data_IF_313145202455
#
_entry.id   IF_313145202455
#
_cell.length_a   1.000
_cell.length_b   1.000
_cell.length_c   1.000
_cell.angle_alpha   90.00
_cell.angle_beta   90.00
_cell.angle_gamma   90.00
#
_symmetry.space_group_name_H-M   'P 1'
#
loop_
_entity.id
_entity.type
_entity.pdbx_description
1 polymer ?
#
# COMPACT_ATOMS: atom_id res chain seq x y z
N UNK A 1 11.76 8.92 -15.56
CA UNK A 1 10.53 8.10 -15.43
C UNK A 1 10.49 7.11 -14.35
N UNK A 2 9.72 7.39 -13.57
CA UNK A 2 9.48 6.08 -12.86
C UNK A 2 9.22 4.50 -13.04
N UNK A 3 9.48 3.75 -12.39
CA UNK A 3 9.22 2.78 -12.84
C UNK A 3 8.19 1.67 -11.96
N UNK A 4 7.85 2.71 -10.90
CA UNK A 4 6.53 1.82 -9.90
C UNK A 4 5.87 3.12 -9.59
N UNK A 5 4.58 3.15 -9.89
CA UNK A 5 3.59 4.49 -9.93
C UNK A 5 2.93 4.02 -9.07
N UNK A 6 2.01 4.67 -8.63
CA UNK A 6 0.98 4.51 -7.47
C UNK A 6 -0.02 6.15 -7.66
N UNK A 7 -1.42 5.92 -7.43
CA UNK A 7 -2.36 6.99 -7.47
C UNK A 7 -3.48 6.47 -6.62
N UNK A 8 -3.59 7.58 -5.61
CA UNK A 8 -4.36 7.82 -5.04
C UNK A 8 -4.67 8.86 -3.53
N UNK A 9 -4.95 8.74 -2.52
CA UNK A 9 -5.06 9.26 -1.55
C UNK A 9 -3.56 9.22 -0.58
N UNK A 10 -3.23 11.14 -0.45
CA UNK A 10 -2.31 11.47 0.72
C UNK A 10 -3.48 12.19 1.67
N UNK A 11 -2.55 11.81 2.93
CA UNK A 11 -3.34 12.37 4.13
C UNK A 11 -2.60 12.41 5.52
N UNK A 12 -2.50 12.93 6.36
CA UNK A 12 -2.21 13.33 7.69
C UNK A 12 -3.08 12.35 8.28
N UNK A 13 -2.20 11.26 9.37
CA UNK A 13 -2.53 10.58 10.74
C UNK A 13 -2.48 11.12 11.50
N UNK A 14 -3.10 11.37 12.72
CA UNK A 14 -3.68 12.10 14.36
C UNK A 14 -4.00 11.15 15.06
N UNK A 15 -2.97 10.38 15.72
CA UNK A 15 -3.56 9.35 16.52
C UNK A 15 -3.79 9.60 18.02
N UNK A 16 -4.82 8.64 18.73
CA UNK A 16 -4.75 8.31 20.21
C UNK A 16 -3.53 7.63 20.95
N UNK A 17 -3.08 8.64 21.94
CA UNK A 17 -1.76 8.20 22.19
C UNK A 17 -1.78 6.97 23.61
N UNK A 18 -3.09 7.33 23.90
CA UNK A 18 -3.51 6.11 24.78
C UNK A 18 -4.64 4.97 24.51
N UNK A 19 -4.64 3.75 24.96
CA UNK A 19 -5.64 2.90 23.99
C UNK A 19 -6.86 3.02 24.94
N UNK A 20 -7.85 2.36 23.92
CA UNK A 20 -9.60 2.40 24.86
C UNK A 20 -10.01 3.88 24.81
N UNK A 21 -9.15 4.71 24.25
CA UNK A 21 -10.21 6.09 24.39
C UNK A 21 -10.21 6.57 23.25
N UNK A 22 -11.89 6.57 23.07
CA UNK A 22 -12.22 7.18 21.88
C UNK A 22 -11.96 8.77 21.23
N UNK A 23 -12.52 8.58 20.38
CA UNK A 23 -12.66 9.91 19.45
C UNK A 23 -12.96 11.10 19.85
N UNK A 24 -14.36 10.41 20.21
CA UNK A 24 -15.48 11.73 20.63
C UNK A 24 -15.13 12.15 21.85
N UNK A 25 -14.12 11.52 22.65
CA UNK A 25 -13.53 12.55 24.50
C UNK A 25 -12.24 13.03 24.04
N UNK A 26 -11.83 13.88 24.90
CA UNK A 26 -10.94 14.94 25.12
C UNK A 26 -10.16 13.61 25.44
N UNK A 27 -8.93 13.40 25.17
CA UNK A 27 -7.85 12.94 25.13
C UNK A 27 -6.28 13.60 24.14
N UNK A 28 -5.27 13.04 25.04
CA UNK A 28 -3.84 12.99 24.08
C UNK A 28 -4.02 12.75 22.71
N UNK A 29 -3.24 13.79 21.73
CA UNK A 29 -3.20 12.88 20.55
C UNK A 29 -2.10 13.12 19.99
N UNK A 30 -1.04 12.55 18.89
CA UNK A 30 0.30 12.85 18.03
C UNK A 30 -0.03 13.00 16.97
N UNK A 31 0.72 13.72 15.90
CA UNK A 31 1.25 13.94 14.57
C UNK A 31 1.40 15.18 14.91
N UNK A 32 1.22 15.49 13.23
CA UNK A 32 0.68 14.93 12.33
C UNK A 32 1.76 13.89 11.56
N UNK A 33 1.12 12.59 11.12
CA UNK A 33 2.40 11.72 10.23
C UNK A 33 2.02 11.73 8.76
N UNK A 34 2.85 11.89 7.77
CA UNK A 34 2.48 11.84 6.44
C UNK A 34 1.67 10.20 6.42
N UNK A 35 0.57 9.87 5.48
CA UNK A 35 -0.22 8.78 5.70
C UNK A 35 -0.55 8.93 4.24
N UNK A 36 -1.64 7.51 4.13
CA UNK A 36 -2.30 7.55 2.76
C UNK A 36 -1.75 6.00 2.68
N UNK A 37 -2.48 4.91 2.30
CA UNK A 37 -1.59 3.72 1.58
C UNK A 37 -1.14 4.02 0.57
N UNK A 38 -1.68 4.18 -0.46
CA UNK A 38 -0.40 4.51 -1.99
C UNK A 38 0.82 5.53 -1.42
N UNK A 39 0.79 6.34 -0.67
CA UNK A 39 1.71 7.11 -0.24
C UNK A 39 2.73 6.11 0.77
N UNK A 40 2.31 5.48 1.77
CA UNK A 40 3.37 4.90 2.44
C UNK A 40 4.07 3.60 1.30
N UNK A 41 2.83 3.15 0.13
CA UNK A 41 3.35 2.05 -0.50
C UNK A 41 4.89 2.86 -1.52
N UNK A 42 4.56 3.95 -1.93
CA UNK A 42 5.29 4.72 -2.10
C UNK A 42 6.64 4.79 -1.65
N UNK A 43 6.99 5.81 -0.34
CA UNK A 43 8.14 5.78 0.55
C UNK A 43 8.63 4.77 0.58
N UNK A 44 8.08 4.04 0.87
CA UNK A 44 8.50 2.09 1.00
C UNK A 44 9.52 1.99 0.00
N UNK A 45 8.42 1.57 -1.24
CA UNK A 45 9.52 1.13 -2.37
C UNK A 45 10.59 2.25 -2.69
N UNK A 46 10.54 3.66 -2.54
CA UNK A 46 12.05 4.39 -3.07
C UNK A 46 13.27 3.80 -1.71
N UNK A 47 12.48 3.72 -0.43
CA UNK A 47 13.13 3.38 0.79
C UNK A 47 14.30 2.61 0.18
N UNK A 48 13.61 1.57 -0.52
CA UNK A 48 14.03 0.16 -1.39
C UNK A 48 15.07 0.07 -2.17
N UNK A 49 14.97 1.45 -2.25
CA UNK A 49 15.98 1.73 -4.00
C UNK A 49 15.09 1.61 -5.11
N UNK A 50 13.45 1.68 -5.74
CA UNK A 50 13.26 2.03 -6.20
C UNK A 50 12.86 3.15 -7.04
N UNK A 51 12.83 3.06 -8.55
CA UNK A 51 12.54 4.55 -8.88
C UNK A 51 11.03 4.96 -9.16
N UNK A 52 10.55 5.60 -8.01
CA UNK A 52 8.83 5.38 -7.52
C UNK A 52 8.20 6.78 -8.10
N UNK A 53 6.81 6.89 -7.94
CA UNK A 53 5.84 8.14 -8.64
C UNK A 53 4.70 8.18 -7.95
N UNK A 54 4.26 8.91 -7.35
CA UNK A 54 3.36 9.02 -6.93
C UNK A 54 2.08 10.24 -7.42
N UNK A 55 1.04 9.74 -7.75
CA UNK A 55 -0.04 10.91 -8.15
C UNK A 55 -1.34 10.98 -7.44
N UNK A 56 -1.39 12.10 -6.79
CA UNK A 56 -2.30 12.27 -5.69
C UNK A 56 -2.67 14.05 -5.42
N UNK A 57 -3.20 14.23 -4.66
CA UNK A 57 -3.49 15.60 -4.11
C UNK A 57 -3.51 15.85 -2.89
N UNK A 58 -2.87 17.29 -2.48
CA UNK A 58 -2.66 17.93 -1.19
C UNK A 58 -3.06 19.21 -1.02
N UNK A 59 -3.77 19.79 0.02
CA UNK A 59 -3.88 21.00 0.26
C UNK A 59 -2.51 21.83 0.28
N UNK A 60 -2.93 23.10 -0.09
CA UNK A 60 -1.74 24.10 0.25
C UNK A 60 -1.35 24.66 1.27
N UNK A 61 -1.21 23.82 2.20
CA UNK A 61 -1.34 23.98 4.02
C UNK A 61 -0.07 22.92 4.56
N UNK A 62 0.18 23.28 5.91
CA UNK A 62 1.14 22.78 6.59
C UNK A 62 1.11 20.76 6.52
N UNK A 63 -0.16 20.30 6.51
CA UNK A 63 0.02 19.07 6.63
C UNK A 63 0.27 18.29 4.90
N UNK A 64 -0.11 19.35 4.06
CA UNK A 64 -0.05 19.07 2.45
C UNK A 64 1.76 19.11 2.42
N UNK A 65 2.55 20.48 3.65
CA UNK A 65 4.33 20.28 3.04
C UNK A 65 4.64 19.43 4.10
N UNK A 66 3.81 18.57 5.07
CA UNK A 66 4.34 17.06 5.36
C UNK A 66 4.25 16.29 4.66
N UNK A 67 3.40 15.93 3.94
CA UNK A 67 3.51 14.57 3.25
C UNK A 67 4.67 14.75 1.70
N UNK A 68 4.44 16.06 1.03
CA UNK A 68 5.18 15.97 0.14
C UNK A 68 6.83 16.44 0.28
N UNK A 69 7.03 17.16 1.59
CA UNK A 69 8.40 16.81 1.97
C UNK A 69 8.60 15.45 2.14
N UNK A 70 8.11 14.76 3.85
CA UNK A 70 8.79 13.42 3.53
C UNK A 70 8.44 12.15 1.88
N UNK A 71 7.63 12.77 1.08
CA UNK A 71 7.57 11.62 -0.14
C UNK A 71 9.20 12.29 -0.96
N UNK A 72 9.54 13.29 -0.82
CA UNK A 72 10.53 14.17 -1.42
C UNK A 72 12.19 13.26 -0.78
N UNK A 73 11.57 13.43 0.76
CA UNK A 73 13.09 13.07 1.43
C UNK A 73 13.51 11.75 1.11
N UNK A 74 12.51 10.83 1.10
CA UNK A 74 12.22 9.07 0.90
C UNK A 74 12.69 8.89 -1.10
N UNK A 75 12.86 9.89 -1.88
CA UNK A 75 13.23 9.96 -3.44
C UNK A 75 12.01 9.88 -4.18
N UNK A 76 11.25 9.89 -3.93
CA UNK A 76 9.52 9.57 -4.43
C UNK A 76 9.67 11.06 -6.04
N UNK A 77 8.86 10.55 -6.68
CA UNK A 77 9.12 11.71 -7.94
C UNK A 77 7.59 12.14 -7.92
N UNK A 78 7.82 13.31 -7.09
CA UNK A 78 5.95 13.82 -6.99
C UNK A 78 5.22 14.94 -8.34
N UNK A 79 6.06 14.76 -9.39
CA UNK A 79 5.62 15.17 -10.31
C UNK A 79 4.07 15.11 -11.07
N UNK A 80 3.52 14.18 -10.10
CA UNK A 80 2.09 13.94 -10.41
C UNK A 80 1.19 14.01 -9.24
N UNK A 81 1.81 14.73 -8.35
CA UNK A 81 1.30 15.45 -7.07
C UNK A 81 0.30 16.75 -7.63
N UNK A 82 -0.22 17.11 -7.17
CA UNK A 82 -1.68 18.30 -7.25
C UNK A 82 -1.20 19.15 -6.20
N UNK A 83 -0.85 20.40 -5.91
CA UNK A 83 -1.81 21.07 -4.69
C UNK A 83 -2.38 22.32 -4.77
N UNK A 84 -3.68 22.36 -3.90
CA UNK A 84 -5.06 22.62 -4.11
C UNK A 84 -5.14 24.29 -2.93
N UNK A 85 -4.95 24.99 -3.51
CA UNK A 85 -5.73 26.66 -2.73
C UNK A 85 -7.17 26.37 -2.37
N UNK A 86 -7.90 25.77 -2.85
CA UNK A 86 -9.38 25.64 -2.48
C UNK A 86 -9.56 24.41 -1.29
N UNK A 87 -8.80 23.71 -1.33
CA UNK A 87 -9.06 22.30 -0.49
C UNK A 87 -7.94 22.06 0.42
N UNK A 88 -8.49 21.71 1.61
CA UNK A 88 -7.64 21.17 2.39
C UNK A 88 -6.49 19.79 2.45
N UNK A 89 -5.70 19.47 2.71
CA UNK A 89 -5.12 18.06 3.02
C UNK A 89 -6.47 17.13 3.91
N UNK A 90 -6.15 16.10 3.63
CA UNK A 90 -7.19 15.20 4.00
C UNK A 90 -6.52 15.00 5.67
N UNK A 91 -7.35 14.09 6.53
CA UNK A 91 -6.55 14.10 7.69
C UNK A 91 -7.58 12.83 8.11
N UNK A 92 -6.83 11.51 8.99
CA UNK A 92 -7.38 10.42 9.71
C UNK A 92 -7.13 10.63 10.85
N UNK A 93 -8.20 10.67 11.93
CA UNK A 93 -7.98 10.49 13.43
C UNK A 93 -8.13 9.26 13.70
N UNK A 94 -6.92 8.45 14.55
CA UNK A 94 -6.73 6.90 14.60
C UNK A 94 -6.82 6.97 16.61
N UNK A 95 -8.01 5.60 16.68
CA UNK A 95 -7.79 5.33 18.20
C UNK A 95 -7.90 3.56 18.10
N UNK A 96 -6.45 3.51 19.24
CA UNK A 96 -5.88 1.75 19.26
C UNK A 96 -6.97 1.50 20.27
N UNK A 97 -7.28 0.43 20.58
CA UNK A 97 -8.50 -0.70 21.37
C UNK A 97 -6.98 -1.98 22.25
N UNK A 98 -7.39 -2.25 23.11
CA UNK A 98 -6.70 -2.93 23.92
C UNK A 98 -6.57 -4.64 22.97
N UNK A 99 -7.04 -5.00 22.40
CA UNK A 99 -7.82 -6.14 22.02
C UNK A 99 -6.54 -5.91 20.22
N UNK A 100 -6.37 -5.08 19.88
CA UNK A 100 -5.52 -4.00 18.51
C UNK A 100 -6.20 -3.70 17.54
N UNK A 101 -7.60 -4.06 17.90
CA UNK A 101 -8.42 -3.27 16.69
C UNK A 101 -8.24 -1.46 16.56
N UNK A 102 -8.75 -1.10 15.83
CA UNK A 102 -8.11 0.27 15.59
C UNK A 102 -9.93 1.01 14.60
N UNK A 103 -10.26 2.21 15.03
CA UNK A 103 -11.06 3.10 14.92
C UNK A 103 -10.47 3.91 13.47
N UNK A 104 -10.87 4.85 13.00
CA UNK A 104 -10.47 5.77 12.08
C UNK A 104 -11.79 6.73 12.18
N UNK A 105 -11.58 7.94 11.81
CA UNK A 105 -12.51 9.19 11.69
C UNK A 105 -11.91 9.98 10.65
N UNK A 106 -12.55 9.53 9.09
CA UNK A 106 -11.67 9.86 8.19
C UNK A 106 -12.06 11.41 7.71
N UNK A 107 -11.64 12.38 7.41
CA UNK A 107 -11.69 13.69 6.83
C UNK A 107 -10.83 13.46 5.42
N UNK A 108 -11.53 12.74 4.72
CA UNK A 108 -11.05 13.12 3.19
C UNK A 108 -12.00 12.94 1.73
N UNK A 109 -13.43 13.09 1.89
CA UNK A 109 -14.27 13.31 1.16
C UNK A 109 -14.49 14.38 0.54
N UNK A 110 -14.40 15.40 1.12
CA UNK A 110 -14.40 17.04 0.74
C UNK A 110 -13.09 17.58 0.85
N UNK A 111 -12.10 16.62 1.13
CA UNK A 111 -10.34 17.09 1.16
C UNK A 111 -9.77 17.12 -0.13
N UNK A 112 -8.93 17.65 -0.01
CA UNK A 112 -8.11 17.11 -1.12
C UNK A 112 -7.57 15.91 -1.73
N UNK A 113 -7.29 15.00 -0.49
CA UNK A 113 -6.93 13.57 -0.83
C UNK A 113 -7.94 12.84 -1.83
N UNK A 114 -9.16 12.86 -2.24
CA UNK A 114 -10.07 12.29 -2.60
C UNK A 114 -10.35 13.16 -4.48
N UNK A 115 -9.56 14.20 -4.16
CA UNK A 115 -9.30 14.60 -5.85
C UNK A 115 -8.66 14.64 -6.70
N UNK A 116 -8.42 13.47 -7.05
CA UNK A 116 -7.28 13.04 -8.18
C UNK A 116 -8.17 12.96 -9.59
N UNK A 117 -7.99 13.52 -10.45
CA UNK A 117 -8.51 12.84 -12.06
C UNK A 117 -7.19 12.91 -12.84
N UNK A 118 -7.29 12.61 -13.70
CA UNK A 118 -6.33 12.17 -14.63
C UNK A 118 -6.05 13.16 -15.35
N UNK A 119 -6.45 14.41 -15.86
CA UNK A 119 -5.70 15.53 -16.15
C UNK A 119 -4.51 16.34 -15.85
N UNK A 120 -4.18 15.48 -14.17
CA UNK A 120 -3.33 16.26 -13.47
C UNK A 120 -2.03 15.40 -13.51
N UNK A 121 -2.01 13.73 -14.02
CA UNK A 121 -1.03 12.95 -14.35
C UNK A 121 -0.40 13.75 -16.33
N UNK A 122 1.33 13.74 -15.64
CA UNK A 122 1.68 14.82 -16.78
C UNK A 122 1.66 13.70 -17.75
N UNK A 123 2.29 14.01 -19.19
CA UNK A 123 2.06 13.72 -20.18
C UNK A 123 2.94 12.22 -20.14
N UNK A 124 2.75 11.77 -20.98
CA UNK A 124 3.82 10.59 -21.06
C UNK A 124 4.90 9.81 -19.64
N UNK A 125 4.22 10.29 -18.68
CA UNK A 125 4.47 9.92 -16.94
C UNK A 125 4.72 8.24 -16.64
N UNK A 126 3.26 7.77 -17.91
CA UNK A 126 3.24 6.50 -17.22
C UNK A 126 3.53 5.21 -18.54
N UNK A 127 4.04 5.94 -19.55
CA UNK A 127 4.67 5.06 -20.65
C UNK A 127 5.59 4.25 -20.36
N UNK A 128 6.75 4.45 -19.55
CA UNK A 128 7.46 3.82 -19.20
C UNK A 128 7.30 2.63 -17.52
N UNK A 129 6.25 2.86 -17.17
CA UNK A 129 5.93 2.21 -16.03
C UNK A 129 5.27 0.99 -16.08
N UNK A 130 6.72 0.14 -15.15
CA UNK A 130 6.77 -1.18 -15.31
C UNK A 130 5.32 -2.10 -14.50
N UNK A 131 5.08 -1.14 -13.30
CA UNK A 131 4.51 -1.63 -12.08
C UNK A 131 3.71 -0.45 -11.88
N UNK A 132 2.03 -0.46 -12.13
CA UNK A 132 1.49 0.59 -11.47
C UNK A 132 0.59 -0.59 -10.46
N UNK A 133 0.62 0.14 -8.83
CA UNK A 133 0.16 -0.14 -8.00
C UNK A 133 -1.40 0.57 -7.80
N UNK A 134 -2.34 -0.09 -7.66
CA UNK A 134 -3.67 0.81 -7.17
C UNK A 134 -4.48 -0.45 -5.69
N UNK A 135 -4.52 0.25 -5.20
CA UNK A 135 -5.30 0.47 -3.35
C UNK A 135 -6.92 0.25 -3.95
N UNK A 136 -7.86 -0.94 -3.40
CA UNK A 136 -9.11 -0.55 -3.24
C UNK A 136 -9.93 0.56 -2.31
N UNK A 137 -8.27 1.40 -0.80
CA UNK A 137 -8.77 3.03 -0.60
C UNK A 137 -9.08 3.76 -1.52
N UNK A 138 -8.24 3.64 -2.91
CA UNK A 138 -8.24 5.00 -3.88
C UNK A 138 -9.38 4.66 -4.79
N UNK A 139 -9.99 3.76 -5.09
CA UNK A 139 -10.66 3.25 -6.03
C UNK A 139 -12.50 3.60 -4.92
N UNK A 140 -11.66 3.28 -3.53
CA UNK A 140 -13.47 3.79 -2.51
C UNK A 140 -13.31 5.67 -2.26
N UNK A 141 -12.08 6.33 -2.60
CA UNK A 141 -12.51 7.74 -2.03
C UNK A 141 -13.07 8.67 -2.76
N UNK A 142 -13.25 8.24 -4.17
CA UNK A 142 -14.44 9.18 -4.88
C UNK A 142 -14.17 8.65 -6.19
N UNK A 143 -15.24 9.00 -6.99
CA UNK A 143 -15.85 8.65 -8.40
C UNK A 143 -14.45 9.30 -9.44
N UNK A 144 -13.56 10.53 -9.33
CA UNK A 144 -13.06 10.65 -10.55
C UNK A 144 -11.84 10.30 -9.95
N UNK A 145 -11.27 9.97 -8.79
CA UNK A 145 -9.84 9.13 -8.22
C UNK A 145 -9.93 7.49 -9.08
N UNK A 146 -11.42 7.05 -8.69
CA UNK A 146 -11.27 5.84 -9.43
C UNK A 146 -11.52 5.41 -10.59
N UNK A 147 -11.54 6.58 -11.93
CA UNK A 147 -11.90 7.30 -12.94
C UNK A 147 -10.56 7.40 -13.54
N UNK A 148 -9.32 7.75 -12.57
CA UNK A 148 -8.26 8.32 -13.23
C UNK A 148 -7.09 6.85 -13.05
N UNK A 149 -7.85 6.05 -12.22
CA UNK A 149 -7.43 4.63 -11.69
C UNK A 149 -7.42 3.78 -12.91
N UNK A 150 -8.60 3.53 -13.40
CA UNK A 150 -9.19 2.76 -13.88
C UNK A 150 -8.42 2.66 -15.94
N UNK A 151 -8.23 4.50 -15.91
CA UNK A 151 -7.35 4.78 -17.05
C UNK A 151 -6.43 4.43 -17.13
N UNK A 152 -5.53 5.04 -15.88
CA UNK A 152 -3.75 4.11 -16.03
C UNK A 152 -3.83 3.07 -16.30
N UNK A 153 -4.83 2.07 -15.37
CA UNK A 153 -4.26 0.98 -15.20
C UNK A 153 -4.54 0.30 -16.65
N UNK A 154 -5.48 0.70 -17.81
CA UNK A 154 -5.56 -0.13 -19.09
C UNK A 154 -4.11 0.97 -19.90
N UNK A 155 -3.76 2.01 -19.27
CA UNK A 155 -2.93 2.84 -20.35
C UNK A 155 -1.42 1.48 -20.17
N UNK A 156 -1.11 1.83 -18.29
CA UNK A 156 -0.19 0.69 -18.57
C UNK A 156 0.13 -0.62 -18.67
N UNK A 157 -1.14 -1.36 -18.53
CA UNK A 157 -1.65 -2.84 -18.96
C UNK A 157 -1.28 -2.89 -20.53
N UNK A 158 -1.74 -2.14 -21.73
CA UNK A 158 -1.69 -1.94 -22.93
C UNK A 158 -0.28 -1.59 -23.11
N UNK A 159 0.53 -0.59 -22.47
CA UNK A 159 1.79 -0.79 -22.76
C UNK A 159 3.17 -1.57 -21.93
N UNK A 160 2.51 -2.81 -21.78
CA UNK A 160 3.45 -4.06 -21.40
C UNK A 160 3.52 -4.45 -19.83
N UNK A 161 3.53 -3.02 -19.26
CA UNK A 161 3.26 -3.21 -17.91
C UNK A 161 2.33 -3.61 -16.37
N UNK A 162 2.69 -4.10 -15.80
CA UNK A 162 1.92 -5.07 -15.01
C UNK A 162 1.07 -4.11 -13.83
N UNK A 163 -0.60 -4.17 -13.82
CA UNK A 163 -0.73 -3.45 -12.54
C UNK A 163 -1.43 -4.79 -11.49
N UNK A 164 -0.84 -4.22 -10.63
CA UNK A 164 -1.19 -4.64 -9.34
C UNK A 164 -2.19 -4.10 -8.20
N UNK A 165 -2.99 -5.01 -7.55
CA UNK A 165 -4.21 -4.55 -6.63
C UNK A 165 -4.12 -5.11 -5.04
N UNK A 166 -4.23 -4.12 -4.53
CA UNK A 166 -4.35 -4.74 -3.09
C UNK A 166 -5.79 -3.99 -2.84
N UNK A 167 -6.70 -4.98 -2.42
CA UNK A 167 -8.10 -4.08 -2.44
C UNK A 167 -8.14 -3.91 -0.46
N UNK A 168 -7.56 -3.81 -0.50
CA UNK A 168 -7.16 -2.28 0.76
C UNK A 168 -8.28 -1.61 1.63
N UNK A 169 -9.56 -2.97 2.38
CA UNK A 169 -10.55 -2.88 2.08
C UNK A 169 -10.57 -1.79 3.19
N UNK A 170 -11.93 -0.60 2.50
CA UNK A 170 -12.59 0.27 4.14
C UNK A 170 -13.59 0.94 4.18
N UNK A 171 -14.62 -0.19 4.90
CA UNK A 171 -15.74 -0.05 5.23
C UNK A 171 -16.03 1.40 5.25
N UNK A 172 -15.73 2.16 5.97
CA UNK A 172 -15.58 3.55 6.34
C UNK A 172 -16.03 4.13 5.13
N UNK A 173 -15.54 4.18 3.90
CA UNK A 173 -15.28 4.92 2.76
C UNK A 173 -16.16 4.40 1.40
N UNK A 174 -16.62 3.13 1.22
CA UNK A 174 -17.83 2.20 0.97
C UNK A 174 -18.07 1.24 1.58
N UNK A 175 -19.51 0.87 1.29
CA UNK A 175 -20.10 -0.50 1.91
C UNK A 175 -18.99 -2.08 1.14
N UNK A 176 -18.91 -3.04 1.59
CA UNK A 176 -18.11 -4.28 1.16
C UNK A 176 -18.91 -4.80 -0.31
N UNK A 177 -20.10 -4.72 0.04
CA UNK A 177 -20.81 -4.91 -1.98
C UNK A 177 -20.37 -4.26 -2.38
N UNK A 178 -20.58 -3.11 -2.72
CA UNK A 178 -19.81 -2.25 -3.31
C UNK A 178 -18.23 -2.15 -3.89
N UNK A 179 -17.52 -2.16 -2.95
CA UNK A 179 -15.90 -2.57 -3.16
C UNK A 179 -15.44 -3.88 -4.11
N UNK A 180 -15.99 -4.96 -4.05
CA UNK A 180 -16.29 -5.53 -5.09
C UNK A 180 -15.97 -5.28 -6.79
N UNK A 181 -17.21 -4.70 -6.50
CA UNK A 181 -17.88 -3.73 -7.98
C UNK A 181 -16.79 -2.83 -8.61
N UNK A 182 -15.81 -2.22 -7.71
CA UNK A 182 -15.08 -0.96 -8.15
C UNK A 182 -13.41 -1.69 -8.26
N UNK A 183 -13.44 -2.77 -7.71
CA UNK A 183 -12.34 -3.70 -7.92
C UNK A 183 -12.24 -4.55 -9.20
N UNK A 184 -13.56 -4.91 -9.74
CA UNK A 184 -13.82 -5.25 -10.85
C UNK A 184 -12.81 -4.83 -11.76
N UNK A 185 -13.18 -3.83 -12.71
CA UNK A 185 -12.25 -2.81 -13.46
C UNK A 185 -10.26 -3.15 -13.38
N UNK A 186 -10.12 -3.08 -12.48
CA UNK A 186 -8.83 -3.41 -11.80
C UNK A 186 -8.47 -4.77 -12.28
N UNK A 187 -8.91 -5.86 -11.69
CA UNK A 187 -9.05 -7.44 -11.76
C UNK A 187 -8.77 -7.66 -13.35
N UNK A 188 -10.01 -7.01 -14.05
CA UNK A 188 -9.55 -7.26 -15.64
C UNK A 188 -8.52 -7.33 -16.19
N UNK A 189 -7.76 -6.46 -15.59
CA UNK A 189 -6.47 -6.10 -16.30
C UNK A 189 -4.63 -6.26 -15.20
N UNK A 190 -5.26 -6.87 -14.08
CA UNK A 190 -3.90 -6.76 -12.72
C UNK A 190 -3.03 -8.17 -13.33
N UNK A 191 -2.15 -8.20 -13.27
CA UNK A 191 -1.32 -9.26 -13.26
C UNK A 191 -0.90 -9.58 -12.34
N UNK A 192 -0.82 -8.92 -10.56
CA UNK A 192 -0.99 -9.73 -9.43
C UNK A 192 -1.45 -8.48 -8.18
N UNK A 193 -2.20 -9.58 -6.99
CA UNK A 193 -2.70 -9.27 -6.18
C UNK A 193 -2.75 -9.01 -5.02
N UNK A 194 -2.75 -8.65 -3.65
CA UNK A 194 -1.96 -8.60 -2.72
C UNK A 194 -3.16 -8.22 -1.52
N UNK A 195 -3.74 -9.47 -1.40
CA UNK A 195 -5.21 -9.29 0.17
C UNK A 195 -4.90 -9.52 1.06
N UNK A 196 -4.89 -9.52 1.91
CA UNK A 196 -5.23 -10.24 3.16
C UNK A 196 -6.58 -10.92 3.06
N UNK A 197 -6.55 -11.98 3.90
CA UNK A 197 -7.41 -13.46 3.94
C UNK A 197 -8.81 -13.03 4.06
N UNK A 198 -9.38 -11.81 4.57
CA UNK A 198 -10.64 -11.35 5.12
C UNK A 198 -10.88 -10.57 3.65
N UNK A 199 -9.85 -10.05 3.13
CA UNK A 199 -10.32 -9.23 1.79
C UNK A 199 -10.67 -9.84 0.71
N UNK A 200 -9.71 -11.71 0.54
CA UNK A 200 -9.58 -11.63 -0.79
C UNK A 200 -10.92 -12.99 -0.72
N UNK A 201 -11.64 -13.63 0.52
CA UNK A 201 -13.01 -13.59 0.69
C UNK A 201 -13.98 -12.52 0.40
N UNK A 202 -13.46 -11.80 0.56
CA UNK A 202 -14.31 -10.43 0.32
C UNK A 202 -14.90 -10.07 -1.21
N UNK A 203 -13.77 -10.03 -2.05
CA UNK A 203 -13.30 -9.72 -3.20
C UNK A 203 -14.00 -11.01 -3.95
N UNK A 204 -13.65 -12.20 -3.80
CA UNK A 204 -14.04 -13.37 -4.59
C UNK A 204 -15.35 -13.73 -4.18
N UNK A 205 -15.67 -13.78 -3.32
CA UNK A 205 -17.05 -14.55 -2.67
C UNK A 205 -16.44 -15.68 -2.44
N UNK A 206 -15.74 -16.51 -2.31
CA UNK A 206 -15.28 -17.50 -1.54
C UNK A 206 -15.55 -18.16 -0.41
N UNK A 207 -15.40 -19.47 -0.20
CA UNK A 207 -15.37 -19.30 1.62
C UNK A 207 -14.56 -19.56 2.38
N UNK A 208 -13.19 -19.46 1.72
CA UNK A 208 -11.36 -20.01 1.82
C UNK A 208 -10.80 -18.65 1.33
N UNK A 209 -9.89 -18.26 1.71
CA UNK A 209 -8.59 -17.22 1.08
C UNK A 209 -7.88 -18.44 0.21
N UNK A 210 -7.91 -19.47 0.31
CA UNK A 210 -7.45 -20.74 -0.82
C UNK A 210 -7.93 -21.04 -1.64
N UNK A 211 -9.27 -20.78 -1.83
CA UNK A 211 -10.57 -21.12 -2.62
C UNK A 211 -10.30 -19.63 -3.45
N UNK A 212 -10.62 -18.29 -2.91
CA UNK A 212 -9.92 -17.03 -3.18
C UNK A 212 -8.80 -17.17 -4.03
N UNK A 213 -7.87 -17.32 -4.18
CA UNK A 213 -6.23 -17.29 -4.67
C UNK A 213 -6.42 -18.25 -6.16
N UNK A 214 -7.26 -19.86 -5.75
CA UNK A 214 -7.65 -20.40 -7.47
C UNK A 214 -8.82 -19.71 -7.69
N UNK A 215 -9.44 -18.95 -7.25
CA UNK A 215 -10.71 -18.21 -8.33
C UNK A 215 -9.70 -17.06 -9.05
N UNK A 216 -9.19 -16.56 -8.83
CA UNK A 216 -8.51 -15.28 -9.10
C UNK A 216 -6.96 -16.13 -10.03
N UNK A 217 -6.71 -16.74 -9.97
CA UNK A 217 -5.53 -17.33 -10.95
C UNK A 217 -6.04 -17.79 -12.23
N UNK A 218 -7.52 -18.43 -11.91
CA UNK A 218 -7.89 -19.17 -12.69
C UNK A 218 -8.78 -18.37 -13.67
N UNK A 219 -8.98 -16.77 -12.92
CA UNK A 219 -9.62 -15.89 -13.83
C UNK A 219 -8.09 -14.55 -14.47
N UNK A 220 -7.10 -15.44 -14.29
CA UNK A 220 -5.72 -14.27 -15.32
C UNK A 220 -5.30 -13.90 -14.50
N UNK A 221 -5.40 -13.62 -12.99
CA UNK A 221 -3.91 -13.24 -12.18
C UNK A 221 -2.86 -14.25 -12.59
N UNK A 222 -1.85 -13.81 -12.28
CA UNK A 222 -0.66 -14.04 -12.48
C UNK A 222 0.19 -15.14 -11.31
N UNK A 223 -0.44 -14.04 -9.87
CA UNK A 223 0.06 -13.70 -8.41
C UNK A 223 -0.93 -13.56 -7.99
N UNK A 224 -0.90 -14.23 -6.83
CA UNK A 224 -2.05 -13.83 -5.67
C UNK A 224 -0.91 -13.88 -4.24
N UNK A 225 -0.70 -12.72 -3.78
CA UNK A 225 -0.15 -12.63 -2.66
C UNK A 225 -0.84 -12.62 -1.28
N UNK A 226 -1.05 -13.73 -0.52
CA UNK A 226 -2.06 -13.42 0.78
C UNK A 226 -1.16 -13.28 1.48
N UNK A 227 -1.66 -12.34 2.36
CA UNK A 227 -1.11 -11.69 3.33
C UNK A 227 -1.36 -12.55 4.96
N UNK A 228 -0.63 -12.55 5.44
CA UNK A 228 -1.11 -13.45 6.67
C UNK A 228 -0.88 -12.47 8.35
N UNK A 229 -0.66 -11.45 8.39
CA UNK A 229 -0.01 -10.88 9.51
C UNK A 229 1.38 -11.46 10.22
N UNK A 230 1.35 -11.57 11.62
CA UNK A 230 2.02 -12.58 12.05
C UNK A 230 2.86 -13.86 11.46
N UNK A 231 1.81 -14.77 10.74
CA UNK A 231 1.97 -16.13 10.09
C UNK A 231 2.61 -15.85 8.77
N UNK A 232 3.05 -14.86 8.46
CA UNK A 232 3.99 -14.15 7.20
C UNK A 232 2.69 -14.02 5.77
N UNK A 233 3.02 -14.98 5.01
CA UNK A 233 2.26 -15.01 3.33
C UNK A 233 2.34 -16.24 3.10
N UNK A 234 1.64 -16.39 1.42
CA UNK A 234 1.30 -17.16 1.07
C UNK A 234 1.76 -16.84 -0.25
N UNK A 235 2.05 -17.00 -1.41
CA UNK A 235 2.50 -16.62 -3.02
C UNK A 235 1.68 -17.90 -3.56
N UNK A 236 0.92 -17.66 -4.26
CA UNK A 236 0.18 -18.24 -5.02
C UNK A 236 0.16 -17.90 -6.71
N UNK A 237 0.87 -19.01 -7.52
CA UNK A 237 0.73 -18.90 -8.82
C UNK A 237 -0.04 -19.84 -9.70
N UNK A 238 -0.23 -19.97 -10.85
CA UNK A 238 -0.40 -21.56 -11.42
C UNK A 238 -0.29 -22.42 -11.26
N UNK A 239 1.64 -22.63 -11.20
CA UNK A 239 2.63 -23.45 -10.79
C UNK A 239 2.43 -23.88 -9.76
N UNK A 240 2.43 -23.18 -8.73
CA UNK A 240 3.16 -23.01 -7.18
C UNK A 240 2.42 -22.80 -6.10
N UNK A 241 2.75 -22.87 -5.23
CA UNK A 241 2.45 -21.78 -4.00
C UNK A 241 3.67 -22.16 -3.04
N UNK A 242 3.57 -21.08 -2.80
CA UNK A 242 4.78 -20.86 -1.59
C UNK A 242 4.77 -20.29 -0.81
N UNK A 243 4.26 -21.06 0.59
CA UNK A 243 4.51 -20.47 2.41
C UNK A 243 5.51 -19.60 2.88
N UNK A 244 5.68 -18.85 3.51
CA UNK A 244 6.72 -18.03 4.13
C UNK A 244 6.45 -17.96 5.36
N UNK A 245 6.90 -18.11 6.29
CA UNK A 245 6.49 -17.52 8.25
C UNK A 245 7.05 -16.27 8.02
N UNK A 246 6.39 -15.13 8.85
CA UNK A 246 6.39 -14.15 9.20
C UNK A 246 8.05 -14.32 9.88
N UNK A 247 8.84 -12.99 10.09
CA UNK A 247 10.04 -12.59 10.94
C UNK A 247 9.20 -12.05 12.69
N UNK A 248 9.73 -12.64 13.75
CA UNK A 248 9.20 -12.37 14.73
C UNK A 248 10.38 -10.95 15.06
N UNK A 249 8.74 -10.36 15.45
CA UNK A 249 9.10 -8.40 15.59
C UNK A 249 8.60 -7.89 16.95
N UNK A 250 8.73 -6.92 17.60
CA UNK A 250 7.72 -6.03 18.79
C UNK A 250 7.33 -5.36 18.11
N UNK A 251 6.26 -5.59 17.99
CA UNK A 251 4.85 -4.87 16.86
C UNK A 251 4.64 -3.12 18.09
N UNK A 252 4.94 -2.29 17.79
CA UNK A 252 4.54 -1.42 18.11
C UNK A 252 3.09 -0.20 17.65
N UNK A 253 3.02 -0.03 16.23
CA UNK A 253 2.13 0.19 15.49
C UNK A 253 1.58 -0.34 14.14
N UNK A 254 0.86 -1.58 14.22
CA UNK A 254 0.98 -1.91 12.47
C UNK A 254 0.05 -1.30 11.55
N UNK A 255 0.01 -0.35 11.46
CA UNK A 255 0.12 0.86 10.38
C UNK A 255 0.75 0.90 9.42
N UNK A 256 0.55 0.85 7.78
CA UNK A 256 1.49 0.80 6.81
C UNK A 256 2.16 -0.44 6.47
N UNK A 257 2.09 -1.72 7.49
CA UNK A 257 2.63 -3.20 7.52
C UNK A 257 2.50 -3.67 5.96
N UNK A 258 0.96 -3.59 5.75
CA UNK A 258 0.40 -4.59 4.39
C UNK A 258 1.19 -3.52 3.57
N UNK A 259 1.19 -2.21 3.53
CA UNK A 259 1.64 -1.47 2.20
C UNK A 259 2.93 -1.45 1.85
N UNK A 260 4.33 -1.71 3.10
CA UNK A 260 5.22 -1.69 3.12
C UNK A 260 5.73 -3.05 2.38
N UNK A 261 5.05 -4.50 2.89
CA UNK A 261 5.10 -5.77 2.04
C UNK A 261 4.62 -5.60 0.99
N UNK A 262 3.89 -4.62 0.46
CA UNK A 262 3.25 -5.12 -1.12
C UNK A 262 4.64 -3.85 -2.02
N UNK A 263 5.01 -3.36 -1.86
CA UNK A 263 6.08 -2.02 -2.16
C UNK A 263 7.47 -3.36 -2.07
N UNK A 264 7.90 -3.96 -1.33
CA UNK A 264 8.84 -4.65 -0.97
C UNK A 264 8.74 -5.91 -2.31
N UNK A 265 7.64 -6.73 -2.34
CA UNK A 265 6.86 -7.53 -2.52
C UNK A 265 7.20 -7.71 -3.86
N UNK A 266 6.58 -6.24 -4.86
CA UNK A 266 6.63 -5.49 -6.06
C UNK A 266 8.37 -5.28 -6.52
N UNK A 267 8.62 -4.53 -5.47
CA UNK A 267 10.05 -4.10 -5.50
C UNK A 267 11.21 -5.53 -5.67
N UNK A 268 11.03 -6.40 -5.05
CA UNK A 268 11.65 -7.78 -5.09
C UNK A 268 11.50 -8.50 -6.87
N UNK A 269 9.94 -8.73 -7.15
CA UNK A 269 9.88 -9.29 -8.34
C UNK A 269 10.13 -8.16 -9.74
N UNK A 270 10.69 -7.09 -9.65
CA UNK A 270 10.90 -6.24 -10.49
C UNK A 270 12.60 -6.41 -10.55
N UNK A 271 12.80 -6.93 -9.76
CA UNK A 271 14.43 -7.35 -9.55
C UNK A 271 14.65 -8.78 -10.24
N UNK A 272 13.45 -9.45 -10.34
CA UNK A 272 13.56 -10.56 -10.98
C UNK A 272 13.94 -12.08 -9.94
N UNK A 273 13.79 -11.54 -8.56
CA UNK A 273 13.88 -13.05 -7.42
C UNK A 273 12.55 -13.68 -7.62
N UNK A 274 13.38 -14.82 -6.93
CA UNK A 274 11.93 -15.98 -6.89
C UNK A 274 10.99 -15.50 -5.74
N UNK A 275 9.99 -16.29 -5.86
CA UNK A 275 8.45 -16.42 -5.25
C UNK A 275 9.21 -16.03 -3.62
N UNK A 276 10.20 -17.08 -2.73
CA UNK A 276 10.63 -17.63 -1.91
C UNK A 276 11.59 -16.45 -1.45
N UNK A 277 12.11 -16.14 -2.14
CA UNK A 277 13.07 -14.67 -1.65
C UNK A 277 12.64 -13.35 -1.71
N UNK A 278 11.69 -13.33 -2.56
CA UNK A 278 11.11 -12.00 -2.60
C UNK A 278 9.98 -11.99 -0.88
N UNK A 279 9.23 -12.64 -0.90
CA UNK A 279 8.18 -13.17 -0.15
C UNK A 279 8.89 -12.96 0.99
N UNK A 280 10.16 -13.63 1.46
CA UNK A 280 10.60 -13.70 2.71
C UNK A 280 11.48 -12.00 3.01
N UNK A 281 11.56 -11.50 1.74
CA UNK A 281 12.37 -10.27 1.97
C UNK A 281 10.62 -9.20 2.12
N UNK A 282 9.80 -9.26 1.98
CA UNK A 282 8.46 -8.66 2.43
C UNK A 282 7.81 -8.68 3.70
N UNK A 283 8.23 -10.27 3.94
CA UNK A 283 8.10 -10.07 5.09
C UNK A 283 8.91 -9.20 6.64
N UNK A 284 9.83 -9.44 5.42
CA UNK A 284 11.11 -8.60 6.55
C UNK A 284 10.55 -7.40 6.56
N UNK A 285 10.03 -6.60 5.68
CA UNK A 285 9.97 -4.73 5.47
C UNK A 285 8.69 -4.87 6.06
N UNK A 286 7.80 -5.79 6.15
CA UNK A 286 6.56 -5.55 6.67
C UNK A 286 6.39 -5.77 7.85
N UNK A 287 7.00 -6.87 8.64
CA UNK A 287 7.75 -6.60 9.63
C UNK A 287 8.38 -5.41 10.94
N UNK A 288 9.64 -5.41 9.90
CA UNK A 288 10.16 -3.85 10.58
C UNK A 288 9.08 -2.54 10.74
N UNK A 289 8.19 -2.87 9.62
CA UNK A 289 6.98 -1.60 9.49
C UNK A 289 6.37 -1.36 10.98
N UNK A 290 6.15 -2.42 11.16
CA UNK A 290 5.28 -2.43 12.36
C UNK A 290 6.51 -1.46 14.03
N UNK A 291 7.34 -1.76 13.74
CA UNK A 291 8.40 -1.71 15.21
C UNK A 291 8.59 -0.06 15.65
N UNK A 292 8.10 0.81 14.99
CA UNK A 292 7.85 2.33 15.13
C UNK A 292 6.02 2.57 14.86
N UNK A 293 6.33 3.90 15.94
CA UNK A 293 5.07 4.46 15.71
C UNK A 293 4.66 5.15 14.76
N UNK A 294 3.84 5.29 14.06
CA UNK A 294 3.68 5.98 12.44
C UNK A 294 3.25 5.25 11.21
N UNK A 295 2.64 5.40 10.09
CA UNK A 295 2.14 4.61 9.52
C UNK A 295 3.32 4.52 8.41
N UNK A 296 4.30 5.44 8.09
CA UNK A 296 5.91 5.44 7.61
C UNK A 296 6.80 5.45 7.96
N UNK A 297 6.94 5.83 9.53
CA UNK A 297 8.03 5.98 10.17
C UNK A 297 8.96 4.64 10.49
N UNK A 298 8.17 3.09 10.69
CA UNK A 298 8.89 2.33 10.59
C UNK A 298 9.13 1.30 9.34
N UNK A 299 8.85 2.18 8.20
CA UNK A 299 9.14 1.66 7.18
C UNK A 299 10.69 1.67 6.27
N UNK A 300 11.54 0.68 6.50
CA UNK A 300 13.07 0.11 6.60
C UNK A 300 13.81 0.85 5.29
N UNK A 301 14.96 1.28 5.47
CA UNK A 301 15.88 1.45 4.37
C UNK A 301 16.44 -0.19 4.07
N UNK A 302 16.72 -0.26 2.83
CA UNK A 302 16.94 -2.01 2.30
C UNK A 302 18.13 -2.34 3.22
N UNK A 303 18.99 -1.36 3.18
CA UNK A 303 20.25 -1.96 4.05
C UNK A 303 19.75 -2.32 5.22
N UNK A 304 18.94 -1.83 6.47
CA UNK A 304 18.15 -1.88 7.02
C UNK A 304 17.71 -3.67 7.35
N UNK A 305 17.19 -3.44 6.23
CA UNK A 305 16.63 -4.86 6.36
C UNK A 305 17.36 -6.00 6.06
N UNK A 306 18.30 -5.56 5.42
CA UNK A 306 19.19 -6.65 4.94
C UNK A 306 19.88 -6.94 6.10
N UNK A 307 20.43 -6.13 7.23
CA UNK A 307 21.01 -6.44 8.24
C UNK A 307 19.78 -7.02 8.94
N UNK A 308 18.90 -6.93 9.60
CA UNK A 308 17.54 -7.62 9.91
C UNK A 308 17.47 -8.77 9.44
N UNK A 309 17.56 -9.35 8.19
CA UNK A 309 17.45 -10.51 7.78
C UNK A 309 18.47 -11.68 8.30
N UNK A 310 19.64 -10.84 8.07
CA UNK A 310 21.05 -11.52 8.65
C UNK A 310 21.19 -12.26 9.99
N UNK A 311 20.49 -10.79 10.79
CA UNK A 311 20.55 -11.13 11.88
C UNK A 311 19.56 -12.39 12.64
N UNK A 312 18.48 -12.19 12.11
CA UNK A 312 17.17 -13.90 12.04
C UNK A 312 18.18 -15.14 11.56
N UNK A 313 19.28 -15.12 10.76
CA UNK A 313 19.95 -16.03 10.69
C UNK A 313 19.18 -16.46 9.30
N UNK A 314 18.54 -15.38 8.35
CA UNK A 314 17.75 -15.79 7.42
C UNK A 314 18.11 -14.84 6.13
N UNK A 315 19.14 -15.02 5.73
CA UNK A 315 20.18 -13.48 4.78
C UNK A 315 19.24 -14.02 3.53
N UNK A 316 19.42 -13.13 2.85
CA UNK A 316 19.08 -12.90 1.08
C UNK A 316 20.07 -13.70 0.66
N UNK A 317 19.67 -14.97 -0.40
CA UNK A 317 20.67 -15.79 -0.89
C UNK A 317 21.72 -15.03 -1.83
N UNK A 318 22.86 -15.82 -1.31
CA UNK A 318 24.07 -15.12 -2.52
C UNK A 318 24.91 -13.72 -1.59
N UNK A 319 24.05 -13.25 -0.24
CA UNK A 319 24.67 -11.79 -0.01
C UNK A 319 26.02 -12.41 1.23
N UNK A 320 26.12 -14.04 1.47
CA UNK A 320 26.87 -14.51 2.68
C UNK A 320 28.41 -14.11 2.58
N UNK A 321 29.03 -13.56 1.17
CA UNK A 321 30.30 -12.98 1.01
C UNK A 321 30.35 -11.35 0.69
N UNK A 322 29.34 -11.04 0.80
CA UNK A 322 29.72 -9.31 0.67
C UNK A 322 30.20 -8.73 1.94
#
# INVERSE_FOLDING_TARGET
MPHIVTIGEALVEVMRTELDRPLNRPAPLVGPYPSGAPAIFCSAAARLGASTGFVGTVGQDPFGDCITSRLTDDGVDIMGVRERQDLLTGIAFVAYASDGSRSFCFHMAQAAASQVDWEQIPDGYLDDVRYLHIMGSALSASQSMRQACYRAARHVSANGGTVTLDPNLRPELLPPDQIRAVCQPILDVAGIVLPSGEELTALTGTATPEAGAEHLLANGIDLVALKRGAEGCTLYTAQESVSIDAYQVQEIDPTGAGDCFDAALIVALGEGWSLATAGLFANAVGGLATTERGPMEGAPFRDAVLAFMADQGRPLPGTEDR
#
